data_IF_698869840066
#
_entry.id   IF_698869840066
#
_cell.length_a   1.000
_cell.length_b   1.000
_cell.length_c   1.000
_cell.angle_alpha   90.00
_cell.angle_beta   90.00
_cell.angle_gamma   90.00
#
_symmetry.space_group_name_H-M   'P 1'
#
loop_
_entity.id
_entity.type
_entity.pdbx_description
1 polymer ?
#
# COMPACT_ATOMS: atom_id res chain seq x y z
N UNK A 1 42.88 14.52 60.70
CA UNK A 1 41.34 14.33 61.31
C UNK A 1 40.13 13.51 60.60
N UNK A 2 40.66 12.31 60.97
CA UNK A 2 39.47 11.18 60.85
C UNK A 2 38.06 10.78 60.93
N UNK A 3 36.77 10.87 61.11
CA UNK A 3 35.49 10.48 61.06
C UNK A 3 34.98 9.68 60.53
N UNK A 4 33.72 8.90 61.37
CA UNK A 4 33.64 7.49 60.26
C UNK A 4 32.53 7.66 59.60
N UNK A 5 32.06 6.75 58.79
CA UNK A 5 30.53 5.96 58.30
C UNK A 5 30.10 5.69 59.55
N UNK A 6 28.47 5.76 59.33
CA UNK A 6 27.48 5.15 60.31
C UNK A 6 26.47 4.71 59.17
N UNK A 7 26.47 3.34 58.56
CA UNK A 7 24.97 2.78 57.54
C UNK A 7 24.05 2.35 58.81
N UNK A 8 23.02 3.13 58.91
CA UNK A 8 21.95 2.53 59.62
C UNK A 8 20.61 2.26 58.56
N UNK A 9 20.76 0.96 58.50
CA UNK A 9 19.58 -0.55 57.92
C UNK A 9 18.06 -0.21 58.75
N UNK A 10 17.65 0.48 57.73
CA UNK A 10 15.85 0.28 58.55
C UNK A 10 15.01 -0.75 57.18
N UNK A 11 15.29 -1.70 57.45
CA UNK A 11 13.94 -3.05 56.97
C UNK A 11 12.98 -2.74 57.95
N UNK A 12 11.94 -2.95 57.64
CA UNK A 12 10.25 -3.25 57.89
C UNK A 12 9.42 -2.67 57.42
N UNK A 13 8.57 -3.86 56.97
CA UNK A 13 6.97 -2.98 56.95
C UNK A 13 6.62 -2.87 55.21
N UNK A 14 6.46 -3.67 54.39
CA UNK A 14 5.54 -4.19 53.12
C UNK A 14 5.22 -5.29 53.00
N UNK A 15 4.96 -6.27 53.47
CA UNK A 15 4.63 -7.50 53.12
C UNK A 15 3.38 -7.81 53.65
N UNK A 16 2.46 -7.33 52.98
CA UNK A 16 0.85 -7.64 53.09
C UNK A 16 0.10 -6.56 51.80
N UNK A 17 0.49 -6.97 50.09
CA UNK A 17 -0.50 -6.58 49.44
C UNK A 17 -0.21 -7.58 47.95
N UNK A 18 -0.02 -8.64 48.33
CA UNK A 18 0.91 -9.28 46.93
C UNK A 18 -0.19 -10.15 46.61
N UNK A 19 -1.46 -10.88 47.20
CA UNK A 19 -2.26 -11.98 46.97
C UNK A 19 -3.58 -11.85 46.47
N UNK A 20 -3.97 -10.71 45.83
CA UNK A 20 -5.29 -10.48 44.92
C UNK A 20 -5.53 -9.72 43.75
N UNK A 21 -4.48 -10.26 42.78
CA UNK A 21 -4.46 -9.49 41.71
C UNK A 21 -4.10 -10.83 40.23
N UNK A 22 -4.35 -12.00 41.10
CA UNK A 22 -4.19 -13.05 40.25
C UNK A 22 -5.41 -14.33 39.96
N UNK A 23 -6.72 -13.57 39.50
CA UNK A 23 -7.73 -14.01 39.51
C UNK A 23 -8.80 -13.14 38.84
N UNK A 24 -8.78 -13.36 37.44
CA UNK A 24 -9.72 -12.91 36.43
C UNK A 24 -9.43 -12.80 35.27
N UNK A 25 -8.04 -12.66 34.32
CA UNK A 25 -8.53 -13.09 33.11
C UNK A 25 -8.50 -14.71 32.51
N UNK A 26 -9.89 -14.46 32.41
CA UNK A 26 -10.27 -15.85 32.14
C UNK A 26 -9.42 -15.22 30.36
N UNK A 27 -8.36 -16.39 29.98
CA UNK A 27 -8.67 -16.60 28.71
C UNK A 27 -9.50 -16.69 28.09
N UNK A 28 -10.43 -16.25 27.61
CA UNK A 28 -11.44 -16.72 26.70
C UNK A 28 -10.31 -17.69 25.39
N UNK A 29 -10.36 -18.81 25.48
CA UNK A 29 -9.59 -19.67 24.37
C UNK A 29 -10.10 -19.34 23.28
N UNK A 30 -9.53 -18.31 22.48
CA UNK A 30 -9.71 -17.74 21.22
C UNK A 30 -9.04 -18.71 20.22
N UNK A 31 -9.43 -19.74 20.19
CA UNK A 31 -9.24 -20.63 19.23
C UNK A 31 -8.44 -19.56 17.76
N UNK A 32 -7.19 -20.40 17.54
CA UNK A 32 -6.38 -19.72 17.21
C UNK A 32 -6.84 -20.05 15.48
N UNK A 33 -7.01 -18.76 14.73
CA UNK A 33 -7.79 -18.89 13.49
C UNK A 33 -7.09 -19.25 12.46
N UNK A 34 -6.96 -20.74 12.03
CA UNK A 34 -6.26 -21.50 11.30
C UNK A 34 -6.44 -20.38 9.95
N UNK A 35 -4.83 -19.66 9.78
CA UNK A 35 -5.23 -19.11 8.96
C UNK A 35 -5.38 -19.67 7.49
N UNK A 36 -5.57 -19.28 6.52
CA UNK A 36 -6.20 -20.03 4.82
C UNK A 36 -4.81 -19.68 4.21
N UNK A 37 -4.59 -20.56 2.86
CA UNK A 37 -3.24 -20.19 2.42
C UNK A 37 -4.23 -19.02 1.25
N UNK A 38 -2.49 -18.49 0.82
CA UNK A 38 -3.15 -17.61 -0.24
C UNK A 38 -3.19 -18.56 -1.39
N UNK A 39 -4.21 -18.15 -2.30
CA UNK A 39 -4.33 -18.72 -3.82
C UNK A 39 -3.85 -18.49 -4.84
N UNK A 40 -2.95 -18.89 -5.64
CA UNK A 40 -2.38 -18.32 -7.05
C UNK A 40 -4.02 -18.97 -7.99
N UNK A 41 -3.85 -17.02 -8.59
CA UNK A 41 -5.05 -17.84 -9.34
C UNK A 41 -4.97 -17.49 -10.83
N UNK A 42 -4.45 -16.48 -11.68
CA UNK A 42 -3.57 -16.56 -13.31
C UNK A 42 -2.52 -15.35 -12.72
N UNK A 43 -1.80 -15.38 -14.07
CA UNK A 43 -0.84 -14.31 -14.11
C UNK A 43 -1.05 -13.61 -15.83
N UNK A 44 0.02 -12.51 -16.03
CA UNK A 44 -0.31 -11.86 -16.75
C UNK A 44 1.16 -11.41 -17.25
N UNK A 45 1.37 -10.88 -18.51
CA UNK A 45 2.97 -9.85 -18.71
C UNK A 45 1.89 -8.38 -18.94
N UNK A 46 2.28 -7.22 -17.58
CA UNK A 46 1.99 -5.61 -18.36
C UNK A 46 2.86 -5.42 -19.35
N UNK A 47 2.56 -4.52 -19.83
CA UNK A 47 3.50 -4.08 -20.86
C UNK A 47 4.12 -2.48 -20.76
N UNK A 48 4.91 -1.87 -21.12
CA UNK A 48 4.76 -0.37 -20.51
C UNK A 48 5.62 0.78 -22.07
N UNK A 49 5.20 1.43 -22.63
CA UNK A 49 5.69 1.74 -23.56
C UNK A 49 6.70 3.17 -22.70
N UNK A 50 7.96 3.48 -23.24
CA UNK A 50 8.68 4.94 -22.78
C UNK A 50 7.96 6.10 -23.39
N UNK A 51 8.58 6.99 -22.82
CA UNK A 51 8.01 8.20 -22.93
C UNK A 51 8.55 8.99 -24.20
N UNK A 52 7.77 9.18 -24.82
CA UNK A 52 7.43 9.73 -26.16
C UNK A 52 7.16 8.75 -27.36
N UNK A 53 7.05 7.33 -26.77
CA UNK A 53 6.40 6.45 -28.00
C UNK A 53 4.93 6.11 -27.87
N UNK A 54 4.55 6.24 -29.22
CA UNK A 54 3.29 6.38 -29.41
C UNK A 54 2.34 4.73 -29.25
N UNK A 55 3.50 3.61 -29.65
CA UNK A 55 3.05 2.19 -29.58
C UNK A 55 4.11 1.35 -29.20
N UNK A 56 3.00 -0.23 -29.05
CA UNK A 56 4.07 -1.16 -28.09
C UNK A 56 5.17 -1.35 -29.24
N UNK A 57 6.27 -1.96 -29.11
CA UNK A 57 7.31 -2.40 -29.94
C UNK A 57 7.50 -4.00 -29.16
N UNK A 58 8.68 -4.30 -30.29
CA UNK A 58 9.09 -5.66 -29.37
C UNK A 58 9.96 -5.72 -28.29
N UNK A 59 10.58 -4.21 -28.16
CA UNK A 59 11.42 -3.68 -27.38
C UNK A 59 10.59 -2.82 -25.89
N UNK A 60 9.46 -3.18 -26.18
CA UNK A 60 8.71 -2.51 -25.23
C UNK A 60 8.55 -3.22 -23.70
N UNK A 61 9.34 -2.37 -22.71
CA UNK A 61 9.45 -3.30 -21.72
C UNK A 61 8.49 -3.91 -20.78
N UNK A 62 8.01 -4.88 -20.53
CA UNK A 62 7.10 -5.64 -19.63
C UNK A 62 7.67 -6.35 -18.36
N UNK A 63 6.29 -6.59 -17.76
CA UNK A 63 6.43 -7.24 -16.10
C UNK A 63 5.57 -8.14 -16.15
N UNK A 64 6.31 -9.30 -15.44
CA UNK A 64 5.73 -10.40 -15.05
C UNK A 64 4.56 -9.85 -13.70
N UNK A 65 3.36 -9.89 -13.81
CA UNK A 65 2.49 -10.01 -12.78
C UNK A 65 1.84 -10.80 -12.33
N UNK A 66 1.77 -11.59 -11.32
CA UNK A 66 0.90 -12.55 -10.89
C UNK A 66 -0.42 -12.45 -9.62
N UNK A 67 -1.62 -12.65 -10.00
CA UNK A 67 -2.75 -12.91 -9.09
C UNK A 67 -3.12 -13.46 -8.20
N UNK A 68 -3.52 -13.14 -7.06
CA UNK A 68 -3.68 -14.21 -5.82
C UNK A 68 -4.86 -13.66 -5.39
N UNK A 69 -5.34 -14.61 -4.38
CA UNK A 69 -6.94 -14.40 -3.96
C UNK A 69 -6.44 -14.33 -2.18
N UNK A 70 -6.40 -13.43 -1.43
CA UNK A 70 -6.73 -13.50 0.20
C UNK A 70 -7.57 -13.94 0.74
N UNK A 71 -7.86 -14.91 1.22
CA UNK A 71 -8.96 -15.43 1.78
C UNK A 71 -9.00 -14.97 3.53
N UNK A 72 -7.97 -14.59 3.82
CA UNK A 72 -7.75 -14.11 5.36
C UNK A 72 -8.49 -12.70 5.66
N UNK A 73 -9.09 -11.90 4.27
CA UNK A 73 -8.68 -10.90 4.39
C UNK A 73 -10.39 -10.52 3.76
N UNK A 74 -11.55 -9.78 3.63
CA UNK A 74 -12.57 -9.49 3.70
C UNK A 74 -13.97 -10.91 2.74
N UNK A 75 -13.40 -12.10 3.18
CA UNK A 75 -13.42 -13.25 2.78
C UNK A 75 -12.77 -13.49 1.09
N UNK A 76 -12.18 -12.85 0.57
CA UNK A 76 -11.52 -13.21 -0.24
C UNK A 76 -10.91 -12.15 -1.83
N UNK A 77 -10.22 -11.16 -1.12
CA UNK A 77 -9.33 -9.84 -1.83
C UNK A 77 -8.59 -10.54 -2.76
N UNK A 78 -8.49 -9.64 -3.98
CA UNK A 78 -7.82 -9.91 -5.21
C UNK A 78 -6.05 -9.02 -4.64
N UNK A 79 -4.85 -9.79 -4.64
CA UNK A 79 -3.62 -9.56 -4.16
C UNK A 79 -2.66 -9.38 -6.12
N UNK A 80 -2.46 -8.53 -6.54
CA UNK A 80 -1.64 -8.36 -8.07
C UNK A 80 -0.13 -8.08 -7.41
N UNK A 81 0.84 -8.98 -7.95
CA UNK A 81 2.33 -8.71 -7.53
C UNK A 81 3.09 -8.55 -8.85
N UNK A 82 3.79 -7.63 -8.92
CA UNK A 82 4.70 -7.50 -9.75
C UNK A 82 6.08 -8.44 -9.69
N UNK A 83 6.72 -8.45 -10.55
CA UNK A 83 8.12 -9.14 -10.59
C UNK A 83 9.21 -7.94 -9.62
N UNK A 84 8.76 -6.83 -9.30
CA UNK A 84 9.54 -5.83 -8.98
C UNK A 84 9.09 -5.72 -7.49
N UNK A 85 8.20 -6.08 -7.11
CA UNK A 85 7.36 -6.78 -5.42
C UNK A 85 6.48 -5.50 -5.23
N UNK A 86 5.85 -4.83 -6.51
CA UNK A 86 4.95 -3.67 -5.83
C UNK A 86 3.43 -4.45 -6.83
N UNK A 87 2.73 -4.13 -5.58
CA UNK A 87 1.48 -4.94 -4.81
C UNK A 87 0.30 -4.06 -5.23
N UNK A 88 -0.26 -4.41 -5.55
CA UNK A 88 -2.35 -3.52 -5.73
C UNK A 88 -3.16 -5.20 -5.19
N UNK A 89 -4.06 -4.17 -4.35
CA UNK A 89 -5.60 -4.73 -4.18
C UNK A 89 -6.38 -4.43 -5.04
N UNK A 90 -7.42 -5.49 -5.44
CA UNK A 90 -8.59 -5.08 -5.75
C UNK A 90 -9.76 -6.41 -5.73
N UNK A 91 -11.01 -5.73 -5.67
CA UNK A 91 -12.18 -6.74 -5.20
C UNK A 91 -12.48 -7.73 -6.39
N UNK A 92 -13.23 -8.64 -6.39
CA UNK A 92 -14.03 -9.22 -7.71
C UNK A 92 -13.30 -10.71 -7.77
N UNK A 93 -12.13 -11.02 -6.51
CA UNK A 93 -11.90 -12.21 -6.72
C UNK A 93 -13.04 -13.30 -5.81
N UNK A 94 -13.51 -12.92 -5.11
CA UNK A 94 -14.72 -13.78 -4.43
C UNK A 94 -15.53 -14.68 -5.58
N UNK A 95 -16.08 -15.47 -5.33
CA UNK A 95 -16.16 -16.25 -6.92
C UNK A 95 -15.62 -17.28 -7.55
N UNK A 96 -14.48 -16.58 -7.77
CA UNK A 96 -13.54 -16.59 -8.74
C UNK A 96 -13.00 -18.32 -8.19
N UNK A 97 -13.04 -19.34 -9.11
CA UNK A 97 -12.34 -20.80 -8.81
C UNK A 97 -11.17 -21.03 -9.39
N UNK A 98 -9.85 -20.40 -8.17
CA UNK A 98 -8.50 -20.43 -8.85
C UNK A 98 -8.49 -21.94 -9.12
N UNK A 99 -7.16 -22.35 -9.19
CA UNK A 99 -6.42 -21.62 -10.76
C UNK A 99 -7.49 -21.42 -11.65
N UNK A 100 -7.23 -20.47 -12.85
CA UNK A 100 -8.21 -20.14 -13.79
C UNK A 100 -7.11 -20.67 -14.77
N UNK A 101 -7.55 -21.51 -15.72
CA UNK A 101 -7.43 -21.99 -16.96
C UNK A 101 -8.39 -22.18 -18.12
N UNK A 102 -8.00 -21.86 -18.70
CA UNK A 102 -7.23 -21.03 -19.88
C UNK A 102 -7.49 -19.14 -18.46
N UNK A 103 -6.09 -18.82 -18.25
CA UNK A 103 -6.28 -17.32 -18.28
C UNK A 103 -6.39 -16.87 -19.34
N UNK A 104 -7.26 -15.58 -19.79
CA UNK A 104 -6.86 -14.96 -20.47
C UNK A 104 -5.99 -13.64 -19.95
N UNK A 105 -5.74 -13.22 -21.09
CA UNK A 105 -4.36 -12.12 -20.89
C UNK A 105 -5.25 -10.84 -20.80
N UNK A 106 -4.43 -9.69 -20.74
CA UNK A 106 -5.04 -8.40 -20.51
C UNK A 106 -4.99 -7.99 -21.46
N UNK A 107 -6.28 -6.64 -21.26
CA UNK A 107 -6.55 -6.12 -22.55
C UNK A 107 -5.85 -4.45 -22.38
N UNK A 108 -4.76 -4.15 -23.13
CA UNK A 108 -4.36 -2.98 -23.43
C UNK A 108 -5.72 -1.90 -23.76
N UNK A 109 -5.91 -0.72 -23.01
CA UNK A 109 -7.14 0.13 -23.96
C UNK A 109 -6.24 1.37 -23.92
N UNK A 110 -5.18 2.43 -22.83
CA UNK A 110 -4.75 3.53 -23.43
C UNK A 110 -3.48 3.35 -22.13
N UNK A 111 -2.97 4.72 -22.63
CA UNK A 111 -1.35 5.10 -21.48
C UNK A 111 -1.48 6.52 -21.31
N UNK A 112 -1.18 7.02 -20.38
CA UNK A 112 -1.07 7.88 -19.87
C UNK A 112 0.28 8.19 -19.82
N UNK A 113 1.13 9.75 -19.54
CA UNK A 113 1.96 10.30 -19.48
C UNK A 113 1.90 11.32 -17.94
N UNK A 114 2.78 10.93 -17.01
CA UNK A 114 2.06 11.68 -15.89
C UNK A 114 3.30 11.94 -15.03
N UNK A 115 3.52 13.92 -15.62
CA UNK A 115 4.62 14.27 -14.76
C UNK A 115 4.05 14.34 -13.37
N UNK A 116 5.44 14.16 -12.63
CA UNK A 116 5.42 14.44 -10.97
C UNK A 116 6.26 15.17 -10.29
N UNK A 117 5.96 16.02 -9.63
CA UNK A 117 7.03 17.16 -9.07
C UNK A 117 7.39 16.58 -7.77
N UNK A 118 8.73 17.11 -7.11
CA UNK A 118 9.62 16.70 -6.25
C UNK A 118 8.67 17.75 -5.07
N UNK A 119 8.76 17.37 -3.87
CA UNK A 119 8.40 18.07 -2.68
C UNK A 119 8.76 19.22 -2.76
N UNK A 120 8.23 20.68 -2.50
CA UNK A 120 8.22 21.69 -2.38
C UNK A 120 8.54 22.47 -4.05
N UNK A 121 8.48 22.09 -5.26
CA UNK A 121 8.05 22.33 -6.34
C UNK A 121 7.00 22.68 -6.92
N UNK A 122 7.10 24.10 -7.31
CA UNK A 122 5.51 24.57 -7.70
C UNK A 122 5.06 24.51 -8.95
N UNK A 123 6.41 24.69 -9.91
CA UNK A 123 5.99 24.62 -11.12
C UNK A 123 5.91 23.28 -11.83
N UNK A 124 5.74 22.61 -12.85
CA UNK A 124 5.98 21.69 -13.85
C UNK A 124 7.29 22.60 -14.52
N UNK A 125 8.28 21.80 -14.64
CA UNK A 125 9.82 22.08 -15.63
C UNK A 125 10.24 21.30 -16.37
N UNK A 126 11.23 21.42 -17.27
CA UNK A 126 11.60 20.55 -18.07
C UNK A 126 12.54 19.74 -17.16
N UNK A 127 12.56 19.66 -15.98
CA UNK A 127 13.43 18.69 -14.89
C UNK A 127 12.45 17.86 -14.02
N UNK A 128 11.46 18.29 -14.56
CA UNK A 128 9.95 17.14 -13.79
C UNK A 128 9.95 15.93 -14.69
N UNK A 129 10.03 14.64 -13.70
CA UNK A 129 10.00 13.95 -14.01
C UNK A 129 8.72 13.04 -14.39
N UNK A 130 8.52 12.82 -15.53
CA UNK A 130 7.33 11.83 -16.28
C UNK A 130 7.48 10.49 -16.28
N UNK A 131 6.44 10.06 -15.78
CA UNK A 131 6.41 8.71 -15.51
C UNK A 131 5.10 7.96 -16.71
N UNK A 132 5.83 7.39 -17.36
CA UNK A 132 4.54 6.58 -18.77
C UNK A 132 4.13 5.63 -17.67
N UNK A 133 2.55 5.44 -18.08
CA UNK A 133 1.52 4.60 -17.19
C UNK A 133 0.44 3.83 -18.14
N UNK A 134 0.54 2.39 -18.29
CA UNK A 134 -0.90 2.09 -19.24
C UNK A 134 -1.48 1.56 -18.03
N UNK A 135 -2.75 1.42 -18.80
CA UNK A 135 -4.18 0.59 -18.28
C UNK A 135 -3.96 -0.77 -18.88
N UNK A 136 -4.57 -1.51 -18.34
CA UNK A 136 -5.25 -2.75 -18.71
C UNK A 136 -6.36 -3.26 -18.07
N UNK A 137 -7.24 -4.33 -18.56
CA UNK A 137 -8.48 -4.75 -17.96
C UNK A 137 -7.94 -6.15 -17.91
N UNK A 138 -8.00 -6.90 -16.51
CA UNK A 138 -8.03 -7.98 -15.89
C UNK A 138 -9.27 -8.88 -16.44
N UNK A 139 -9.55 -9.26 -17.73
CA UNK A 139 -10.89 -10.38 -17.79
C UNK A 139 -11.26 -11.36 -17.05
N UNK A 140 -10.55 -11.40 -15.93
CA UNK A 140 -10.45 -13.06 -15.18
C UNK A 140 -11.76 -12.60 -13.91
N UNK A 141 -10.87 -11.50 -13.11
CA UNK A 141 -11.85 -10.37 -12.18
C UNK A 141 -12.75 -9.61 -12.19
N UNK A 142 -12.27 -8.64 -13.71
CA UNK A 142 -13.10 -7.38 -14.10
C UNK A 142 -12.37 -6.08 -13.48
N UNK A 143 -11.47 -6.14 -12.92
CA UNK A 143 -10.59 -4.83 -12.58
C UNK A 143 -9.31 -4.66 -13.82
N UNK A 144 -9.74 -3.28 -13.45
CA UNK A 144 -8.55 -2.54 -13.99
C UNK A 144 -7.23 -2.90 -13.01
N UNK A 145 -5.95 -2.76 -14.08
CA UNK A 145 -4.70 -2.21 -13.43
C UNK A 145 -4.04 -1.27 -14.06
N UNK A 146 -3.58 -0.85 -13.39
CA UNK A 146 -2.71 0.20 -13.92
C UNK A 146 -0.80 0.11 -13.23
N UNK A 147 0.07 0.39 -14.32
CA UNK A 147 1.38 -0.29 -14.49
C UNK A 147 2.54 0.96 -14.98
N UNK A 148 3.32 1.89 -14.10
CA UNK A 148 4.20 1.80 -14.67
C UNK A 148 5.41 2.10 -15.41
N UNK A 149 6.41 2.47 -16.15
CA UNK A 149 7.56 2.18 -16.61
C UNK A 149 8.32 1.14 -15.51
N UNK A 150 8.46 1.71 -14.23
CA UNK A 150 9.03 0.84 -13.21
C UNK A 150 8.69 0.13 -12.61
N UNK A 151 7.00 -0.70 -13.34
CA UNK A 151 6.73 -1.37 -12.62
C UNK A 151 5.78 -1.31 -11.26
N UNK A 152 5.52 -0.11 -11.01
CA UNK A 152 4.68 0.22 -9.83
C UNK A 152 3.12 -0.15 -10.40
N UNK A 153 2.41 -1.24 -9.29
CA UNK A 153 1.19 -1.42 -9.61
C UNK A 153 0.25 -0.32 -9.21
N UNK A 154 -0.89 -0.26 -9.64
CA UNK A 154 -2.32 -0.21 -8.64
C UNK A 154 -3.32 -0.70 -9.54
N UNK A 155 -4.36 -1.13 -8.74
CA UNK A 155 -5.50 -1.71 -9.17
C UNK A 155 -7.13 -1.22 -8.58
N UNK A 156 -7.86 -1.33 -9.61
CA UNK A 156 -9.30 -0.77 -8.73
C UNK A 156 -10.30 -1.71 -9.60
N UNK A 157 -11.78 -1.59 -8.61
CA UNK A 157 -12.52 -1.72 -9.30
C UNK A 157 -12.73 -1.06 -10.67
N UNK A 158 -13.55 -1.90 -11.47
CA UNK A 158 -13.84 -0.75 -12.64
C UNK A 158 -15.59 -1.25 -12.54
N UNK A 159 -16.71 0.00 -12.78
CA UNK A 159 -17.00 0.18 -14.07
C UNK A 159 -17.08 1.12 -15.04
N UNK A 160 -17.10 0.36 -16.01
CA UNK A 160 -16.48 0.92 -17.04
C UNK A 160 -17.39 2.49 -17.35
N UNK A 161 -16.34 3.57 -17.21
CA UNK A 161 -17.05 4.88 -17.54
C UNK A 161 -16.49 5.27 -18.86
N UNK A 162 -17.09 4.85 -20.23
CA UNK A 162 -16.49 5.16 -21.49
C UNK A 162 -16.14 6.59 -21.44
N UNK A 163 -15.53 7.03 -20.58
CA UNK A 163 -14.75 8.33 -21.92
C UNK A 163 -14.31 7.92 -22.90
N UNK A 164 -14.74 9.28 -23.57
CA UNK A 164 -14.37 9.23 -24.58
C UNK A 164 -12.34 8.82 -25.16
N UNK A 165 -11.96 7.48 -25.35
CA UNK A 165 -10.90 6.65 -25.58
C UNK A 165 -9.85 8.06 -25.98
N UNK A 166 -9.00 7.95 -25.26
CA UNK A 166 -7.61 9.28 -25.79
C UNK A 166 -7.86 9.75 -25.47
N UNK A 167 -8.18 10.70 -24.16
CA UNK A 167 -8.14 11.70 -23.42
C UNK A 167 -7.02 11.85 -22.52
N UNK A 168 -6.09 12.77 -22.63
CA UNK A 168 -4.75 12.71 -21.63
C UNK A 168 -5.44 13.31 -20.36
N UNK A 169 -4.84 12.72 -19.41
CA UNK A 169 -5.09 13.00 -17.80
C UNK A 169 -4.96 14.36 -17.20
N UNK A 170 -6.32 14.82 -16.71
CA UNK A 170 -6.17 16.03 -16.32
C UNK A 170 -6.15 16.56 -14.91
N UNK A 171 -4.67 17.06 -14.86
CA UNK A 171 -4.58 17.44 -13.52
C UNK A 171 -5.34 18.11 -12.44
N UNK A 172 -5.58 18.08 -10.83
CA UNK A 172 -6.49 17.82 -10.16
C UNK A 172 -6.05 19.05 -9.34
N UNK A 173 -5.14 18.10 -8.44
CA UNK A 173 -3.77 19.18 -7.39
C UNK A 173 -2.56 18.15 -6.75
N UNK A 174 -2.25 19.18 -5.93
CA UNK A 174 -0.43 18.22 -5.62
C UNK A 174 -0.48 18.37 -3.90
N UNK A 175 0.19 17.63 -3.10
CA UNK A 175 0.24 18.04 -2.28
C UNK A 175 1.87 17.44 -1.76
N UNK A 176 2.46 17.48 -0.56
CA UNK A 176 4.02 18.31 -0.17
C UNK A 176 3.54 16.87 0.98
N UNK A 177 4.04 15.74 0.93
CA UNK A 177 3.83 14.89 2.43
C UNK A 177 4.91 14.50 2.83
N UNK A 178 4.97 14.16 4.75
CA UNK A 178 6.55 14.09 4.93
C UNK A 178 6.04 12.43 5.72
N UNK A 179 7.42 12.05 5.90
CA UNK A 179 7.38 10.43 6.18
C UNK A 179 8.41 9.78 7.12
N UNK A 180 8.15 9.99 8.31
CA UNK A 180 8.99 9.42 9.06
C UNK A 180 9.54 8.06 9.10
N UNK A 181 10.32 7.45 9.19
CA UNK A 181 11.05 6.81 9.06
C UNK A 181 10.48 4.99 9.96
N UNK A 182 10.86 3.62 10.37
CA UNK A 182 9.95 2.97 11.12
C UNK A 182 10.66 3.29 12.18
N UNK A 183 9.81 2.89 13.16
CA UNK A 183 10.51 3.38 15.08
C UNK A 183 11.14 4.60 14.97
N UNK A 184 10.97 5.92 14.38
CA UNK A 184 11.63 7.21 14.58
C UNK A 184 10.40 7.81 15.03
N UNK A 185 10.19 8.37 16.08
CA UNK A 185 9.12 9.57 16.64
C UNK A 185 8.84 11.03 16.28
N UNK A 186 10.24 11.28 15.67
CA UNK A 186 10.73 12.78 15.74
C UNK A 186 10.61 13.09 14.13
N UNK A 187 10.61 14.23 13.54
CA UNK A 187 9.95 14.44 12.15
C UNK A 187 11.73 15.17 11.46
N UNK A 188 12.25 15.02 12.13
CA UNK A 188 14.10 15.56 11.88
C UNK A 188 14.47 15.17 10.57
N UNK A 189 13.95 14.24 10.20
CA UNK A 189 14.92 13.03 9.44
C UNK A 189 13.83 12.33 8.35
N UNK A 190 12.23 12.93 8.89
CA UNK A 190 11.65 12.42 7.62
C UNK A 190 11.54 12.91 6.20
N UNK A 191 10.95 11.76 5.44
CA UNK A 191 11.71 11.97 3.70
C UNK A 191 10.31 12.58 3.36
N UNK A 192 10.75 13.90 2.92
CA UNK A 192 9.27 14.42 1.63
C UNK A 192 9.38 13.93 0.49
N UNK A 193 7.87 13.58 0.04
CA UNK A 193 7.60 13.46 -1.62
C UNK A 193 6.00 14.38 -1.82
N UNK A 194 7.18 14.66 -2.90
CA UNK A 194 5.96 15.35 -4.07
C UNK A 194 5.11 14.16 -4.49
N UNK A 195 3.42 14.71 -4.21
CA UNK A 195 2.53 14.13 -4.94
C UNK A 195 1.58 14.58 -6.03
N UNK A 196 1.47 13.99 -7.11
CA UNK A 196 0.36 14.93 -7.90
C UNK A 196 -1.22 13.88 -7.90
N UNK A 197 -2.18 14.74 -8.21
CA UNK A 197 -3.43 13.64 -8.28
C UNK A 197 -4.07 14.44 -9.86
N UNK A 198 -4.19 13.13 -10.66
CA UNK A 198 -4.91 13.51 -11.80
C UNK A 198 -6.05 12.52 -11.80
N UNK A 199 -6.96 13.61 -12.77
CA UNK A 199 -8.36 12.62 -12.99
C UNK A 199 -8.11 12.13 -14.27
N UNK A 200 -8.35 11.12 -14.33
CA UNK A 200 -8.60 9.97 -15.56
C UNK A 200 -9.76 10.11 -16.49
N UNK A 201 -9.57 10.82 -17.67
CA UNK A 201 -10.64 10.77 -18.29
C UNK A 201 -11.67 9.66 -18.61
N UNK A 202 -10.61 8.49 -18.89
CA UNK A 202 -10.70 7.19 -19.52
C UNK A 202 -11.23 6.23 -18.48
N UNK A 203 -11.07 6.50 -17.08
CA UNK A 203 -11.50 5.41 -16.15
C UNK A 203 -12.96 6.10 -15.17
N UNK A 204 -12.44 7.83 -15.15
CA UNK A 204 -13.20 8.00 -14.09
C UNK A 204 -12.49 7.88 -12.43
N UNK A 205 -11.30 7.62 -12.58
CA UNK A 205 -10.59 7.65 -11.50
C UNK A 205 -9.77 8.64 -11.33
N UNK A 206 -9.69 8.72 -9.87
CA UNK A 206 -7.99 9.58 -9.38
C UNK A 206 -6.83 8.84 -9.38
N UNK A 207 -5.98 9.20 -9.96
CA UNK A 207 -4.41 8.75 -10.16
C UNK A 207 -3.70 9.98 -9.24
N UNK A 208 -3.36 9.01 -8.13
CA UNK A 208 -2.24 9.42 -7.15
C UNK A 208 -0.99 8.95 -7.56
N UNK A 209 0.09 10.00 -7.92
CA UNK A 209 1.05 9.69 -8.26
C UNK A 209 2.55 10.33 -7.54
N UNK A 210 3.64 9.52 -7.03
CA UNK A 210 4.83 9.75 -6.43
C UNK A 210 5.80 10.61 -7.19
N UNK A 211 6.48 11.65 -6.90
CA UNK A 211 7.89 11.40 -7.44
C UNK A 211 8.48 10.80 -8.13
N UNK A 212 9.06 9.51 -7.25
CA UNK A 212 9.25 7.84 -7.74
C UNK A 212 8.66 7.06 -8.56
N UNK A 213 7.51 7.55 -9.02
CA UNK A 213 6.32 7.00 -10.21
C UNK A 213 5.70 6.04 -9.02
N UNK A 214 5.51 5.53 -7.62
CA UNK A 214 4.47 5.09 -7.26
C UNK A 214 3.53 5.91 -7.74
N UNK A 215 1.97 4.76 -7.59
CA UNK A 215 0.69 5.01 -7.91
C UNK A 215 -0.22 4.40 -7.29
N UNK A 216 -1.32 5.19 -6.81
CA UNK A 216 -2.29 4.51 -5.67
C UNK A 216 -3.69 4.98 -7.02
N UNK A 217 -4.80 4.57 -6.99
CA UNK A 217 -5.94 4.84 -8.02
C UNK A 217 -6.93 4.11 -7.12
N UNK A 218 -8.10 5.04 -7.30
CA UNK A 218 -9.29 5.40 -6.06
C UNK A 218 -10.30 5.39 -7.11
N UNK A 219 -11.47 5.82 -7.28
CA UNK A 219 -12.59 6.04 -8.11
C UNK A 219 -12.87 7.63 -7.81
N UNK A 220 -13.26 8.30 -8.32
CA UNK A 220 -13.83 9.45 -8.55
C UNK A 220 -15.33 9.69 -7.94
N UNK A 221 -15.41 9.71 -6.82
CA UNK A 221 -17.32 9.19 -6.30
C UNK A 221 -18.27 10.49 -6.44
N UNK A 222 -17.45 12.11 -6.26
CA UNK A 222 -17.99 13.39 -6.58
C UNK A 222 -16.94 13.96 -7.40
N UNK A 223 -17.36 15.32 -8.13
CA UNK A 223 -16.40 15.74 -8.61
C UNK A 223 -15.51 16.50 -7.95
N UNK A 224 -14.18 16.40 -8.44
CA UNK A 224 -13.02 17.36 -7.02
C UNK A 224 -13.02 18.48 -7.55
N UNK A 225 -12.85 19.70 -7.20
CA UNK A 225 -12.40 20.79 -7.56
C UNK A 225 -11.13 21.23 -7.45
N UNK A 226 -11.14 21.75 -8.51
CA UNK A 226 -9.07 22.10 -8.20
C UNK A 226 -9.02 23.29 -7.42
N UNK A 227 -8.86 22.92 -6.19
CA UNK A 227 -8.79 23.51 -5.01
C UNK A 227 -7.14 23.21 -4.12
N UNK A 228 -5.95 23.36 -4.07
CA UNK A 228 -5.17 22.47 -3.71
C UNK A 228 -4.98 22.75 -2.47
N UNK A 229 -5.81 22.22 -1.22
CA UNK A 229 -5.95 22.73 0.45
C UNK A 229 -4.85 21.40 1.16
N UNK A 230 -4.02 21.65 1.80
CA UNK A 230 -3.36 20.90 2.42
C UNK A 230 -3.63 20.00 3.48
N UNK A 231 -3.05 18.46 2.66
CA UNK A 231 -3.79 17.41 3.20
C UNK A 231 -3.36 17.16 5.16
N UNK A 232 -4.58 16.66 5.73
CA UNK A 232 -3.97 16.89 7.31
C UNK A 232 -3.68 15.72 7.63
N UNK A 233 -2.39 15.89 8.42
CA UNK A 233 -1.97 14.69 9.03
C UNK A 233 -3.36 13.80 9.99
N UNK A 234 -2.80 12.66 9.96
CA UNK A 234 -3.73 11.52 11.00
C UNK A 234 -2.98 11.47 11.94
N UNK A 235 -1.99 10.31 11.80
CA UNK A 235 -1.21 9.69 12.67
C UNK A 235 -0.17 8.95 11.45
N UNK A 236 0.95 8.36 12.72
CA UNK A 236 1.63 7.56 12.20
C UNK A 236 1.72 5.68 12.50
N UNK A 237 2.36 5.47 11.43
CA UNK A 237 2.15 3.44 11.72
C UNK A 237 3.92 2.81 11.46
N UNK A 238 4.34 2.33 12.41
CA UNK A 238 5.00 1.35 12.63
C UNK A 238 4.90 -0.11 11.88
N UNK A 239 5.33 -0.13 10.76
CA UNK A 239 4.90 -1.62 10.49
C UNK A 239 5.98 -2.68 10.30
N UNK A 240 5.91 -3.86 11.41
CA UNK A 240 6.96 -4.65 11.41
C UNK A 240 6.71 -5.46 9.84
N UNK A 241 7.86 -6.07 9.34
CA UNK A 241 7.64 -6.97 7.57
C UNK A 241 8.94 -7.87 8.11
N UNK A 242 8.57 -9.21 7.72
CA UNK A 242 9.61 -10.37 7.92
C UNK A 242 9.79 -10.73 6.45
N UNK A 243 11.26 -11.00 6.41
CA UNK A 243 11.46 -11.25 4.60
C UNK A 243 10.81 -12.64 4.51
N UNK A 244 10.62 -12.99 2.97
CA UNK A 244 10.68 -14.11 2.37
C UNK A 244 11.10 -15.45 3.18
N UNK A 245 11.97 -15.43 3.72
CA UNK A 245 12.62 -16.55 4.51
C UNK A 245 13.04 -16.33 5.68
N UNK A 246 12.33 -15.37 6.66
CA UNK A 246 12.05 -15.34 7.84
C UNK A 246 10.81 -15.78 8.26
N UNK A 247 11.09 -16.86 9.60
CA UNK A 247 10.32 -17.33 9.88
C UNK A 247 8.96 -17.36 11.09
N UNK A 248 9.62 -15.94 11.81
CA UNK A 248 9.41 -14.99 12.72
C UNK A 248 9.59 -14.13 13.09
N UNK A 249 8.70 -12.95 13.57
CA UNK A 249 9.33 -11.59 14.26
C UNK A 249 10.39 -11.72 15.12
N UNK A 250 11.59 -10.54 15.10
CA UNK A 250 12.33 -10.99 15.68
C UNK A 250 12.58 -9.14 16.23
N UNK A 251 13.69 -8.67 16.86
CA UNK A 251 13.61 -7.36 17.17
C UNK A 251 14.69 -7.22 16.14
N UNK A 252 14.67 -7.90 14.96
CA UNK A 252 15.65 -7.24 13.69
C UNK A 252 15.13 -7.53 12.54
N UNK A 253 13.44 -7.99 12.73
CA UNK A 253 12.69 -7.78 11.71
C UNK A 253 12.57 -6.53 11.03
N UNK A 254 12.66 -5.78 9.74
CA UNK A 254 12.38 -4.52 9.48
C UNK A 254 10.94 -3.96 9.82
N UNK A 255 11.39 -2.86 10.46
CA UNK A 255 9.92 -1.50 10.19
C UNK A 255 9.70 -0.47 9.60
N UNK A 256 8.61 -0.48 8.84
CA UNK A 256 8.44 0.67 7.60
C UNK A 256 7.68 1.72 8.35
N UNK A 257 7.96 2.79 8.58
CA UNK A 257 7.15 3.71 8.84
C UNK A 257 6.31 4.59 8.17
N UNK A 258 4.52 4.27 7.84
CA UNK A 258 3.68 4.93 7.29
C UNK A 258 2.97 5.90 7.47
N UNK A 259 2.71 7.21 6.83
CA UNK A 259 2.07 8.13 7.51
C UNK A 259 0.54 8.29 7.56
N UNK A 260 -0.09 8.72 7.82
CA UNK A 260 -1.31 8.35 7.02
C UNK A 260 -2.22 9.58 7.12
N UNK A 261 -2.38 10.40 5.92
CA UNK A 261 -2.81 11.86 5.88
C UNK A 261 -4.33 12.14 5.22
N UNK A 262 -5.10 12.53 5.33
CA UNK A 262 -6.63 13.17 5.02
C UNK A 262 -6.40 14.03 3.81
N UNK A 263 -6.54 14.10 2.68
CA UNK A 263 -6.73 14.75 1.53
C UNK A 263 -8.23 15.60 1.60
N UNK A 264 -7.98 16.63 2.16
CA UNK A 264 -9.50 17.23 2.03
C UNK A 264 -10.21 17.44 0.82
N UNK A 265 -9.22 17.47 -0.17
CA UNK A 265 -9.25 17.91 -1.50
C UNK A 265 -10.59 17.09 -2.06
N UNK A 266 -9.85 15.53 -2.06
CA UNK A 266 -10.22 14.65 -2.50
C UNK A 266 -11.63 14.29 -1.46
N UNK A 267 -11.35 13.75 -0.27
CA UNK A 267 -11.93 13.34 0.95
C UNK A 267 -11.42 11.75 0.67
N UNK A 268 -10.35 11.78 0.28
CA UNK A 268 -9.16 10.50 0.56
C UNK A 268 -8.59 10.34 1.42
N UNK A 269 -7.74 9.03 2.39
CA UNK A 269 -6.82 8.58 2.91
C UNK A 269 -6.37 8.46 1.87
N UNK A 270 -4.62 9.25 2.41
CA UNK A 270 -3.26 8.84 1.92
C UNK A 270 -2.58 8.25 2.78
N UNK A 271 -1.85 7.28 2.52
CA UNK A 271 -0.79 6.18 3.24
C UNK A 271 0.47 6.26 2.56
N UNK A 272 1.12 6.65 3.09
CA UNK A 272 2.31 6.99 2.49
C UNK A 272 3.21 6.10 3.25
N UNK A 273 4.41 5.44 2.86
CA UNK A 273 5.80 4.89 3.20
C UNK A 273 6.83 5.75 3.30
N UNK A 274 7.78 5.37 4.08
CA UNK A 274 9.27 5.62 4.08
C UNK A 274 10.20 5.31 3.05
N UNK A 275 9.44 4.37 2.37
CA UNK A 275 9.62 4.20 0.43
C UNK A 275 9.38 4.78 -0.38
N UNK A 276 8.26 5.52 -0.50
CA UNK A 276 7.72 6.84 -0.97
C UNK A 276 6.52 5.84 -1.89
N UNK A 277 6.39 4.61 -1.61
CA UNK A 277 5.01 4.07 -1.86
C UNK A 277 3.99 4.46 -1.43
N UNK A 278 2.86 4.44 -2.25
CA UNK A 278 1.76 4.98 -1.62
C UNK A 278 0.30 4.33 -1.63
N UNK A 279 -0.72 4.28 -1.05
CA UNK A 279 -1.53 3.47 -1.07
C UNK A 279 -3.05 4.91 -0.81
N UNK A 280 -3.81 4.91 -1.48
CA UNK A 280 -5.00 5.59 -1.38
C UNK A 280 -6.62 4.82 -1.06
N UNK A 281 -7.44 5.25 -0.10
CA UNK A 281 -8.73 4.59 -0.13
C UNK A 281 -9.30 5.94 0.20
N UNK A 282 -11.11 5.86 0.24
CA UNK A 282 -11.94 6.93 0.49
C UNK A 282 -11.60 6.86 2.01
N UNK A 283 -12.08 8.05 2.84
CA UNK A 283 -12.16 8.50 3.79
C UNK A 283 -13.19 7.94 4.29
N UNK A 284 -13.38 7.73 5.82
CA UNK A 284 -14.89 7.49 6.33
C UNK A 284 -15.05 9.31 6.63
N UNK A 285 -16.43 9.51 6.93
CA UNK A 285 -16.69 10.77 7.41
C UNK A 285 -16.74 11.14 8.51
N UNK A 286 -16.19 12.44 8.81
CA UNK A 286 -16.11 13.29 10.49
C UNK A 286 -14.46 12.47 10.89
N UNK A 287 -13.75 12.41 10.46
CA UNK A 287 -12.49 11.86 10.77
C UNK A 287 -11.99 13.62 11.66
N UNK A 288 -11.27 13.29 12.84
CA UNK A 288 -10.81 14.52 13.30
C UNK A 288 -9.38 14.31 12.96
N UNK A 289 -8.42 15.38 13.07
CA UNK A 289 -6.92 15.56 12.25
C UNK A 289 -6.29 16.16 13.39
N UNK A 290 -5.47 16.42 14.75
CA UNK A 290 -4.95 14.69 14.25
C UNK A 290 -5.48 13.81 15.02
N UNK A 291 -5.48 12.47 14.74
CA UNK A 291 -6.04 11.04 15.37
C UNK A 291 -4.80 11.27 16.81
N UNK A 292 -6.52 11.53 17.97
CA UNK A 292 -6.54 11.90 19.28
C UNK A 292 -6.54 10.26 20.14
N UNK A 293 -4.77 9.69 20.49
CA UNK A 293 -4.62 8.78 20.83
C UNK A 293 -4.89 7.83 20.26
N UNK A 294 -4.02 8.00 18.75
CA UNK A 294 -3.95 6.70 17.54
C UNK A 294 -3.82 5.51 18.32
N UNK A 295 -4.13 4.24 17.79
CA UNK A 295 -4.26 3.02 18.69
C UNK A 295 -2.84 2.43 17.52
N UNK A 296 -2.00 1.23 17.84
CA UNK A 296 -1.25 0.58 16.90
C UNK A 296 -1.64 -0.18 16.13
N UNK A 297 -1.43 -0.46 14.69
CA UNK A 297 -1.72 -1.31 13.86
C UNK A 297 -1.68 -2.74 14.23
N UNK A 298 -3.04 -3.30 14.16
CA UNK A 298 -3.19 -5.24 14.76
C UNK A 298 -2.95 -5.77 13.19
N UNK A 299 -1.66 -6.10 13.53
CA UNK A 299 -1.05 -7.30 13.10
C UNK A 299 -1.97 -8.54 12.87
N UNK A 300 -2.41 -9.21 11.30
CA UNK A 300 -3.51 -10.16 10.95
C UNK A 300 -2.94 -11.98 10.85
N UNK A 301 -1.88 -11.60 9.50
CA UNK A 301 -1.62 -12.42 8.71
C UNK A 301 0.17 -12.25 7.98
N UNK A 302 0.73 -13.27 7.49
CA UNK A 302 1.75 -13.14 6.77
C UNK A 302 1.94 -13.64 5.42
N UNK A 303 1.97 -13.37 4.63
CA UNK A 303 1.88 -14.10 3.39
C UNK A 303 3.61 -13.90 2.58
N UNK A 304 3.70 -14.84 1.88
CA UNK A 304 5.14 -15.36 0.71
C UNK A 304 4.14 -15.13 -0.58
N UNK A 305 4.39 -14.04 -1.52
CA UNK A 305 4.10 -13.85 -2.68
C UNK A 305 5.76 -13.91 -3.21
N UNK A 306 4.96 -15.04 -4.28
CA UNK A 306 6.16 -15.22 -5.72
C UNK A 306 5.58 -14.36 -6.59
N UNK A 307 6.44 -13.41 -7.47
CA UNK A 307 6.44 -13.23 -8.98
C UNK A 307 7.28 -13.52 -9.82
N UNK A 308 6.84 -13.99 -10.94
CA UNK A 308 7.60 -14.33 -12.26
C UNK A 308 8.14 -13.38 -12.67
N UNK A 309 9.58 -13.95 -13.54
CA UNK A 309 9.86 -12.55 -14.94
C UNK A 309 8.83 -12.39 -16.13
N UNK A 310 8.96 -11.15 -16.57
CA UNK A 310 8.32 -11.50 -17.85
C UNK A 310 9.10 -12.83 -18.70
N UNK A 311 8.32 -13.10 -19.31
CA UNK A 311 8.58 -14.55 -20.10
C UNK A 311 8.75 -15.86 -19.17
N UNK A 312 8.68 -15.74 -17.77
CA UNK A 312 9.22 -17.10 -17.34
C UNK A 312 7.99 -17.76 -17.20
N UNK A 313 7.63 -19.26 -17.71
CA UNK A 313 6.25 -19.94 -17.82
C UNK A 313 5.61 -20.52 -16.41
N UNK A 314 7.17 -21.49 -15.68
CA UNK A 314 6.91 -21.51 -14.21
C UNK A 314 7.85 -21.61 -12.91
N UNK A 315 6.99 -21.71 -11.99
CA UNK A 315 7.74 -21.32 -10.67
C UNK A 315 8.70 -22.09 -10.44
N UNK A 316 9.84 -21.48 -10.13
CA UNK A 316 10.80 -21.88 -9.98
C UNK A 316 11.67 -21.24 -8.96
N UNK A 317 13.04 -22.33 -8.73
CA UNK A 317 13.77 -21.60 -7.39
C UNK A 317 14.31 -20.26 -7.41
N UNK A 318 14.19 -20.05 -8.62
CA UNK A 318 15.11 -18.66 -8.83
C UNK A 318 13.51 -17.77 -9.34
N UNK A 319 12.68 -17.97 -9.27
CA UNK A 319 11.13 -17.11 -8.92
C UNK A 319 11.77 -16.52 -7.53
N UNK A 320 11.62 -15.04 -7.73
CA UNK A 320 11.28 -13.85 -6.74
C UNK A 320 10.30 -14.49 -5.57
N UNK A 321 10.62 -14.44 -4.68
CA UNK A 321 9.78 -14.23 -3.54
C UNK A 321 10.03 -12.90 -2.47
N UNK A 322 8.51 -12.36 -2.09
CA UNK A 322 8.55 -11.36 -1.00
C UNK A 322 7.90 -11.85 0.20
N UNK A 323 8.30 -11.79 1.43
CA UNK A 323 7.49 -11.45 2.62
C UNK A 323 6.89 -10.57 2.33
N UNK A 324 5.41 -10.50 3.25
CA UNK A 324 4.20 -9.52 3.04
C UNK A 324 3.44 -9.76 4.29
N UNK A 325 3.06 -8.61 4.96
CA UNK A 325 2.50 -8.67 6.28
C UNK A 325 1.39 -7.92 6.15
N UNK A 326 0.61 -8.20 6.91
CA UNK A 326 -1.60 -7.40 6.56
C UNK A 326 -1.24 -7.14 7.55
N UNK A 327 -1.85 -5.61 7.85
CA UNK A 327 -2.20 -4.90 9.17
C UNK A 327 -3.90 -4.52 8.89
N UNK A 328 -4.06 -4.64 10.10
CA UNK A 328 -5.54 -3.60 10.33
C UNK A 328 -5.15 -2.44 10.80
N UNK A 329 -5.47 -1.03 10.46
CA UNK A 329 -5.45 0.38 10.95
C UNK A 329 -7.00 0.50 11.84
N UNK A 330 -6.85 -0.08 13.11
CA UNK A 330 -8.44 0.03 13.47
C UNK A 330 -8.66 1.81 13.82
N UNK A 331 -8.13 3.00 13.52
CA UNK A 331 -8.14 4.38 14.00
C UNK A 331 -8.98 4.86 12.19
N UNK A 332 -8.99 4.12 11.01
CA UNK A 332 -9.76 4.73 10.10
C UNK A 332 -10.13 3.07 9.00
N UNK A 333 -9.90 2.13 9.90
CA UNK A 333 -10.98 0.96 9.32
C UNK A 333 -10.75 0.45 8.05
N UNK A 334 -9.08 0.48 7.77
CA UNK A 334 -8.10 -0.27 6.73
C UNK A 334 -6.98 -1.42 6.84
N UNK A 335 -7.41 -2.37 5.76
CA UNK A 335 -6.60 -3.35 5.60
C UNK A 335 -5.15 -2.87 5.06
N UNK A 336 -3.99 -2.79 5.73
CA UNK A 336 -2.83 -2.37 4.87
C UNK A 336 -1.89 -3.45 4.41
N UNK A 337 -1.26 -3.46 3.32
CA UNK A 337 -0.58 -4.90 3.15
C UNK A 337 0.73 -3.99 3.19
N UNK A 338 1.89 -4.57 3.89
CA UNK A 338 3.47 -4.04 3.17
C UNK A 338 4.04 -4.93 3.10
N UNK A 339 4.99 -5.32 2.07
CA UNK A 339 6.52 -6.17 2.08
C UNK A 339 7.80 -5.72 2.29
N UNK A 340 8.28 -6.57 2.44
CA UNK A 340 9.46 -6.68 2.58
C UNK A 340 10.90 -5.65 2.13
N UNK A 341 9.96 -4.93 1.09
CA UNK A 341 10.21 -3.81 0.22
C UNK A 341 9.74 -2.46 1.13
N UNK A 342 8.84 -2.65 1.38
CA UNK A 342 8.13 -1.45 1.86
C UNK A 342 7.61 -0.64 1.21
N UNK A 343 6.95 -1.82 0.47
CA UNK A 343 5.61 -1.36 -1.20
C UNK A 343 4.60 -1.92 0.23
N UNK A 344 3.31 -0.37 -0.06
CA UNK A 344 2.31 -0.72 0.62
C UNK A 344 0.82 -0.67 -0.60
N UNK A 345 0.28 -1.29 -0.24
CA UNK A 345 -1.31 -1.38 -0.75
C UNK A 345 -2.13 -1.35 0.57
N UNK A 346 -3.60 -0.67 0.06
CA UNK A 346 -4.60 -0.74 1.33
C UNK A 346 -6.04 -1.38 0.63
N UNK A 347 -7.01 -1.37 1.44
CA UNK A 347 -8.00 -1.85 1.27
C UNK A 347 -9.45 -1.37 2.49
N UNK A 348 -10.48 -0.92 2.23
CA UNK A 348 -11.73 -0.46 3.09
C UNK A 348 -12.00 -1.82 3.79
N UNK A 349 -11.82 -1.45 4.95
CA UNK A 349 -12.37 -2.93 5.78
C UNK A 349 -13.81 -3.55 5.38
N UNK A 350 -14.19 -2.47 5.51
CA UNK A 350 -15.86 -2.20 4.86
C UNK A 350 -16.35 -0.98 4.37
#
# INVERSE_FOLDING_TARGET
MSYPFRFALRIFSLVVFAALAASGVKNAGAQEKKLKELQWSHAFDLATRKLGDTEFTKDTKRWGVEAFRDNNTLGGVGLYVSETGSMALAPNFVGLNPPLNPSKGPALLTGNDLPARKAGVLKFDKDTQVHPMELFRDPNADNWLFITDKGNLAACNGKLFPGKTGKDPKWVHSVDLQVRKGGVKEWKDASKFGIEVYRDANTGNLIYITQQGFIAIVPEEKEVKADSKAPEWLHGLDLSCRASNEKSFTKDTRKFGVEVYHDVTTGNLIFISETGSIAVTPAAAGLAAPTVKAKEPEWTHGLNVKARRYGEKDFSDTTKAFGAEVFRDPNVGVFLYVNELGYITAIAAK
#
